data_IF_873317330480
#
_entry.id   IF_873317330480
#
_cell.length_a   1.000
_cell.length_b   1.000
_cell.length_c   1.000
_cell.angle_alpha   90.00
_cell.angle_beta   90.00
_cell.angle_gamma   90.00
#
_symmetry.space_group_name_H-M   'P 1'
#
loop_
_entity.id
_entity.type
_entity.pdbx_description
1 polymer ?
#
# COMPACT_ATOMS: atom_id res chain seq x y z
N UNK A 1 -11.21 -8.05 20.95
CA UNK A 1 -10.14 -7.44 20.21
C UNK A 1 -9.88 -7.66 18.39
N UNK A 2 -10.45 -6.93 17.90
CA UNK A 2 -10.13 -7.33 16.22
C UNK A 2 -8.57 -7.18 16.04
N UNK A 3 -8.34 -7.87 15.26
CA UNK A 3 -7.27 -8.05 14.00
C UNK A 3 -7.45 -6.60 12.94
N UNK A 4 -6.65 -5.60 13.26
CA UNK A 4 -6.45 -4.64 11.96
C UNK A 4 -5.70 -4.56 11.17
N UNK A 5 -5.84 -5.33 9.85
CA UNK A 5 -4.83 -5.65 8.49
C UNK A 5 -4.83 -4.32 7.67
N UNK A 6 -3.90 -4.45 6.79
CA UNK A 6 -3.47 -3.74 5.89
C UNK A 6 -4.89 -3.84 4.66
N UNK A 7 -5.52 -3.18 4.19
CA UNK A 7 -6.64 -3.47 2.56
C UNK A 7 -7.42 -4.46 3.28
N UNK A 8 -7.35 -5.09 4.08
CA UNK A 8 -8.94 -5.88 4.86
C UNK A 8 -9.57 -5.47 5.67
N UNK A 9 -10.91 -4.93 5.03
CA UNK A 9 -11.77 -4.68 5.82
C UNK A 9 -12.18 -5.60 6.81
N UNK A 10 -12.16 -4.82 8.13
CA UNK A 10 -13.34 -5.96 9.73
C UNK A 10 -14.81 -5.00 9.52
N UNK A 11 -16.12 -5.64 9.62
CA UNK A 11 -16.75 -5.17 9.49
C UNK A 11 -16.93 -5.95 10.88
N UNK A 12 -18.26 -5.25 11.97
CA UNK A 12 -18.91 -5.32 12.85
C UNK A 12 -20.20 -4.84 12.97
N UNK A 13 -21.00 -5.32 13.30
CA UNK A 13 -22.75 -4.58 13.53
C UNK A 13 -22.90 -4.78 14.87
N UNK A 14 -23.63 -3.59 15.19
CA UNK A 14 -24.11 -3.12 16.78
C UNK A 14 -25.99 -3.34 16.34
N UNK A 15 -26.71 -3.74 17.06
CA UNK A 15 -27.95 -3.33 16.96
C UNK A 15 -28.34 -2.27 17.97
N UNK A 16 -28.56 -1.35 18.16
CA UNK A 16 -29.37 -0.36 19.06
C UNK A 16 -31.06 -0.14 18.69
N UNK A 17 -31.42 -0.33 19.93
CA UNK A 17 -33.10 -0.68 20.02
C UNK A 17 -33.23 0.79 21.08
N UNK A 18 -34.28 1.22 20.76
CA UNK A 18 -34.77 2.51 21.74
C UNK A 18 -35.78 1.77 22.62
N UNK A 19 -35.51 1.65 23.63
CA UNK A 19 -36.44 1.31 24.75
C UNK A 19 -37.27 2.46 25.30
N UNK A 20 -37.33 3.55 24.88
CA UNK A 20 -38.21 4.34 25.57
C UNK A 20 -39.35 4.64 25.25
N UNK A 21 -40.15 5.56 25.53
CA UNK A 21 -41.52 5.44 24.98
C UNK A 21 -42.32 6.46 24.34
N UNK A 22 -41.04 7.13 23.62
CA UNK A 22 -41.24 7.87 22.70
C UNK A 22 -39.92 8.09 21.58
N UNK A 23 -40.13 9.04 20.42
CA UNK A 23 -39.01 8.61 19.29
C UNK A 23 -37.48 9.42 20.18
N UNK A 24 -36.60 8.73 19.46
CA UNK A 24 -35.47 9.02 20.08
C UNK A 24 -34.33 9.25 19.41
N UNK A 25 -34.07 10.54 18.92
CA UNK A 25 -32.66 10.53 17.60
C UNK A 25 -31.37 10.40 17.86
N UNK A 26 -30.33 9.93 17.52
CA UNK A 26 -29.21 9.69 18.06
C UNK A 26 -27.96 10.45 16.50
N UNK A 27 -26.78 10.55 17.29
CA UNK A 27 -25.74 10.72 16.71
C UNK A 27 -24.71 10.45 17.22
N UNK A 28 -23.71 10.44 16.66
CA UNK A 28 -22.17 10.06 17.17
C UNK A 28 -21.95 11.32 17.28
N UNK A 29 -20.93 11.96 18.36
CA UNK A 29 -20.09 12.87 18.09
C UNK A 29 -18.55 12.99 18.84
N UNK A 30 -17.84 13.50 18.43
CA UNK A 30 -16.67 13.88 18.69
C UNK A 30 -16.70 13.82 20.15
N UNK A 31 -15.11 13.09 21.17
CA UNK A 31 -14.99 13.95 22.11
C UNK A 31 -14.61 14.71 22.66
N UNK A 32 -13.94 15.81 22.10
CA UNK A 32 -13.57 17.06 21.91
C UNK A 32 -14.18 17.66 21.26
N UNK A 33 -15.03 19.41 21.30
CA UNK A 33 -15.14 20.02 19.97
C UNK A 33 -13.39 19.94 19.32
N UNK A 34 -13.76 20.07 18.38
CA UNK A 34 -13.16 20.11 16.77
C UNK A 34 -12.32 18.57 16.41
N UNK A 35 -12.88 18.04 17.39
CA UNK A 35 -12.07 16.58 16.86
C UNK A 35 -12.64 15.57 15.95
N UNK A 36 -11.85 14.29 15.41
CA UNK A 36 -12.76 13.72 14.87
C UNK A 36 -13.66 12.44 15.60
N UNK A 37 -14.93 12.47 14.78
CA UNK A 37 -16.10 11.20 15.48
C UNK A 37 -15.57 10.24 16.33
N UNK A 38 -14.39 9.63 15.04
CA UNK A 38 -13.98 8.23 14.89
C UNK A 38 -12.55 8.56 14.42
N UNK A 39 -11.17 7.37 15.09
CA UNK A 39 -10.38 7.09 14.00
C UNK A 39 -10.28 7.18 12.92
N UNK A 40 -9.01 7.62 12.49
CA UNK A 40 -9.19 7.20 10.97
C UNK A 40 -9.48 6.01 9.99
N UNK A 41 -8.89 5.28 11.40
CA UNK A 41 -9.02 3.86 10.78
C UNK A 41 -10.32 3.15 10.73
N UNK A 42 -11.39 4.08 11.60
CA UNK A 42 -12.55 3.34 11.23
C UNK A 42 -13.72 4.31 10.60
N UNK A 43 -14.24 3.56 10.09
CA UNK A 43 -16.07 4.24 9.65
C UNK A 43 -16.97 3.33 10.42
N UNK A 44 -17.91 4.28 10.49
CA UNK A 44 -19.36 4.06 11.40
C UNK A 44 -20.71 4.84 9.86
N UNK A 45 -21.25 3.76 10.02
CA UNK A 45 -22.59 4.12 9.10
C UNK A 45 -24.31 3.13 9.80
N UNK A 46 -25.15 3.67 9.70
CA UNK A 46 -25.23 5.59 9.98
C UNK A 46 -24.93 5.86 10.79
N UNK A 47 -24.27 6.98 10.93
CA UNK A 47 -23.77 7.93 12.43
C UNK A 47 -24.49 8.89 13.05
N UNK A 48 -26.19 8.98 12.44
CA UNK A 48 -26.96 10.03 12.82
C UNK A 48 -28.40 8.74 12.31
N UNK A 49 -29.44 9.07 13.14
CA UNK A 49 -30.70 8.51 12.86
C UNK A 49 -32.00 8.60 13.59
N UNK A 50 -33.22 8.37 13.45
CA UNK A 50 -34.23 8.79 14.28
C UNK A 50 -34.55 7.04 14.63
N UNK A 51 -35.02 6.21 15.90
CA UNK A 51 -35.44 5.59 16.11
C UNK A 51 -36.70 5.96 17.08
N UNK A 52 -37.83 4.94 16.51
CA UNK A 52 -39.15 4.86 16.83
C UNK A 52 -39.06 3.79 18.28
N UNK A 53 -40.27 3.79 19.40
CA UNK A 53 -40.18 3.09 20.72
C UNK A 53 -40.12 1.52 19.85
N UNK A 54 -39.54 0.54 20.42
CA UNK A 54 -39.40 -0.23 20.03
C UNK A 54 -38.82 -1.19 19.11
N UNK A 55 -38.63 -0.08 18.09
CA UNK A 55 -37.66 -0.24 17.02
C UNK A 55 -35.84 -0.19 17.81
N UNK A 56 -35.31 -0.83 16.24
CA UNK A 56 -33.88 -0.91 16.41
C UNK A 56 -33.44 -0.62 15.02
N UNK A 57 -32.34 0.08 14.80
CA UNK A 57 -31.49 0.16 13.83
C UNK A 57 -30.14 -0.88 14.04
N UNK A 58 -29.41 -1.08 13.34
CA UNK A 58 -28.09 -1.49 12.69
C UNK A 58 -26.83 -0.52 12.90
N UNK A 59 -25.83 -0.71 13.30
CA UNK A 59 -25.25 0.56 12.81
C UNK A 59 -23.73 -0.65 12.78
N UNK A 60 -23.33 -0.33 11.37
CA UNK A 60 -22.00 -1.04 10.78
C UNK A 60 -20.61 0.13 11.24
N UNK A 61 -20.14 -0.90 11.88
CA UNK A 61 -18.68 -0.75 12.46
C UNK A 61 -17.38 -0.87 10.89
N UNK A 62 -16.84 -0.35 10.47
CA UNK A 62 -15.79 -0.75 9.07
C UNK A 62 -14.04 -0.33 9.65
N UNK A 63 -13.45 -1.33 10.08
CA UNK A 63 -12.54 -0.97 10.33
C UNK A 63 -11.12 -1.33 9.04
N UNK A 64 -11.13 -0.25 8.53
CA UNK A 64 -10.06 -0.57 7.31
C UNK A 64 -9.04 0.77 7.02
N UNK A 65 -7.97 -0.21 6.77
CA UNK A 65 -6.29 0.78 7.11
C UNK A 65 -6.25 0.85 5.32
N UNK A 66 -5.97 1.75 4.81
CA UNK A 66 -5.42 2.13 3.39
C UNK A 66 -4.09 2.44 3.46
N UNK A 67 -3.57 3.29 2.38
CA UNK A 67 -2.20 3.35 2.71
C UNK A 67 -1.48 4.83 3.23
N UNK A 68 -2.56 5.93 2.97
CA UNK A 68 -2.33 6.70 4.07
C UNK A 68 -2.13 6.37 5.33
N UNK A 69 -2.91 5.68 5.90
CA UNK A 69 -3.34 5.20 7.00
C UNK A 69 -2.48 4.04 7.65
N UNK A 70 -2.05 3.68 6.73
CA UNK A 70 -0.67 2.17 6.86
C UNK A 70 0.73 3.03 7.03
N UNK A 71 1.15 3.85 6.62
CA UNK A 71 2.20 4.85 6.69
C UNK A 71 2.32 5.69 8.27
N UNK A 72 1.45 5.76 8.50
CA UNK A 72 1.22 6.49 10.07
C UNK A 72 1.22 5.09 11.04
N UNK A 73 0.61 4.33 11.20
CA UNK A 73 -0.04 3.14 11.82
C UNK A 73 1.26 2.32 11.95
N UNK A 74 2.36 2.04 10.70
CA UNK A 74 3.82 1.67 10.97
C UNK A 74 4.58 1.75 11.65
N UNK A 75 4.56 3.01 12.22
CA UNK A 75 5.55 3.69 13.57
C UNK A 75 4.65 3.90 14.23
N UNK A 76 3.71 4.12 14.84
CA UNK A 76 2.89 3.88 15.95
C UNK A 76 3.07 2.79 16.89
N UNK A 77 2.53 2.36 18.54
CA UNK A 77 1.98 1.31 19.06
C UNK A 77 1.12 1.15 18.08
N UNK A 78 0.48 -0.46 17.93
CA UNK A 78 0.17 -1.47 17.67
C UNK A 78 -1.40 -1.33 18.08
N UNK A 79 -1.22 -1.27 19.13
CA UNK A 79 -2.65 -1.32 20.12
C UNK A 79 -3.46 0.33 19.68
N UNK A 80 -4.81 -0.11 18.52
CA UNK A 80 -5.56 0.85 18.31
C UNK A 80 -7.19 0.76 19.37
N UNK A 81 -7.00 1.88 19.46
CA UNK A 81 -8.19 2.29 20.96
C UNK A 81 -8.38 3.32 20.49
N UNK A 82 -9.64 3.48 21.14
CA UNK A 82 -10.80 4.72 21.23
C UNK A 82 -11.95 4.87 21.98
N UNK A 83 -12.76 5.57 22.11
CA UNK A 83 -13.80 6.13 22.72
C UNK A 83 -15.19 6.72 21.80
N UNK A 84 -16.06 6.31 21.41
CA UNK A 84 -17.06 6.54 20.65
C UNK A 84 -18.09 7.20 21.41
N UNK A 85 -19.04 7.98 20.68
CA UNK A 85 -19.89 9.06 22.04
C UNK A 85 -21.29 8.77 21.01
N UNK A 86 -22.18 7.89 21.54
CA UNK A 86 -23.21 7.69 20.84
C UNK A 86 -24.18 8.82 21.65
N UNK A 87 -24.55 10.02 21.42
CA UNK A 87 -25.51 10.86 21.98
C UNK A 87 -26.79 10.32 21.58
N UNK A 88 -27.54 10.41 22.50
CA UNK A 88 -29.33 10.53 22.37
C UNK A 88 -29.90 11.76 22.78
N UNK A 89 -30.48 12.42 21.49
CA UNK A 89 -31.54 13.27 21.60
C UNK A 89 -31.97 13.21 22.77
N UNK A 90 -32.36 14.17 24.54
CA UNK A 90 -33.00 14.22 25.11
C UNK A 90 -33.08 12.92 25.76
N UNK A 91 -31.85 12.27 25.82
CA UNK A 91 -30.97 10.95 26.66
C UNK A 91 -30.00 10.77 27.37
N UNK A 92 -29.18 9.86 27.39
CA UNK A 92 -27.84 10.38 27.91
C UNK A 92 -26.52 9.67 27.05
N UNK A 93 -25.82 10.21 26.96
CA UNK A 93 -24.44 9.38 26.05
C UNK A 93 -24.21 8.29 26.39
N UNK A 94 -24.09 7.48 25.25
CA UNK A 94 -23.62 6.17 25.64
C UNK A 94 -21.90 6.09 24.66
N UNK A 95 -21.33 5.61 25.75
CA UNK A 95 -19.77 4.93 25.49
C UNK A 95 -19.81 4.08 24.98
N UNK A 96 -18.96 3.96 23.87
CA UNK A 96 -18.85 2.77 23.10
C UNK A 96 -16.93 2.41 22.89
N UNK A 97 -16.66 1.85 23.55
CA UNK A 97 -14.81 1.27 24.10
C UNK A 97 -14.54 0.27 22.34
N UNK A 98 -13.79 0.95 21.75
CA UNK A 98 -13.02 0.09 20.50
C UNK A 98 -11.67 -0.29 20.70
N UNK A 99 -11.39 -1.18 20.47
CA UNK A 99 -10.00 -1.98 20.70
C UNK A 99 -9.63 -2.78 19.23
N UNK A 100 -8.46 -2.77 18.31
CA UNK A 100 -7.89 -3.30 17.97
C UNK A 100 -6.38 -3.41 17.89
N UNK A 101 -5.76 -4.55 17.58
CA UNK A 101 -4.25 -4.60 17.11
C UNK A 101 -4.28 -4.66 15.71
N UNK A 102 -2.74 -4.09 15.67
CA UNK A 102 -2.60 -3.55 13.82
C UNK A 102 -1.48 -4.38 13.73
N UNK A 103 -1.73 -5.10 12.53
CA UNK A 103 -0.67 -6.04 11.90
C UNK A 103 0.25 -4.92 11.19
N UNK A 104 1.52 -4.42 11.84
CA UNK A 104 2.50 -4.04 10.20
C UNK A 104 2.50 -4.52 9.18
N UNK A 105 2.78 -3.50 8.17
CA UNK A 105 3.05 -3.92 6.71
C UNK A 105 3.99 -3.00 6.20
N UNK A 106 4.73 -4.03 5.59
CA UNK A 106 5.94 -2.87 4.54
C UNK A 106 5.07 -2.50 3.71
N UNK A 107 3.76 -2.06 3.16
CA UNK A 107 2.91 -1.30 2.39
C UNK A 107 2.63 -0.11 2.77
N UNK A 108 3.15 1.04 2.05
CA UNK A 108 2.11 2.53 2.57
C UNK A 108 3.65 3.33 3.23
N UNK A 109 4.84 2.91 2.80
CA UNK A 109 6.15 3.21 3.65
C UNK A 109 6.82 3.75 2.81
N UNK A 110 7.64 4.90 3.00
CA UNK A 110 8.39 5.32 2.63
C UNK A 110 10.02 4.47 2.13
N UNK A 111 10.46 4.45 0.91
CA UNK A 111 11.82 3.87 0.75
C UNK A 111 12.80 4.15 1.87
N UNK A 112 13.18 5.08 2.48
CA UNK A 112 13.86 6.19 3.55
C UNK A 112 13.45 4.75 4.82
N UNK A 113 12.08 4.70 4.89
CA UNK A 113 12.11 3.97 6.04
C UNK A 113 12.30 2.84 5.74
N UNK A 114 11.84 1.44 4.94
CA UNK A 114 12.01 0.60 4.63
C UNK A 114 13.50 0.19 4.47
N UNK A 115 14.34 1.04 4.02
CA UNK A 115 16.09 1.05 4.25
C UNK A 115 16.45 0.48 5.54
N UNK A 116 15.96 1.55 6.92
CA UNK A 116 16.26 1.41 7.78
C UNK A 116 15.63 1.06 8.74
N UNK A 117 14.48 -0.95 7.94
CA UNK A 117 14.69 -2.21 8.95
C UNK A 117 15.30 -2.83 9.19
N UNK A 118 16.14 -3.57 10.05
CA UNK A 118 16.72 -4.49 10.31
C UNK A 118 16.61 -5.55 10.01
N UNK A 119 15.31 -5.88 9.97
CA UNK A 119 14.69 -7.27 9.71
C UNK A 119 12.90 -6.77 8.89
N UNK A 120 12.29 -7.79 9.08
CA UNK A 120 10.79 -7.78 8.71
C UNK A 120 10.13 -6.35 9.51
N UNK A 121 8.92 -5.97 9.17
CA UNK A 121 8.26 -4.67 9.75
C UNK A 121 7.62 -5.74 10.73
N UNK A 122 6.90 -6.70 10.92
CA UNK A 122 6.69 -7.37 12.12
C UNK A 122 7.45 -7.84 13.10
N UNK A 123 9.13 -7.59 12.90
CA UNK A 123 10.08 -8.29 13.73
C UNK A 123 10.04 -6.65 14.87
N UNK A 124 10.08 -5.63 14.35
CA UNK A 124 10.52 -4.33 14.67
C UNK A 124 9.08 -4.25 16.10
N UNK A 125 10.16 -3.88 17.49
CA UNK A 125 9.01 -3.63 18.71
C UNK A 125 9.27 -2.39 19.06
N UNK A 126 10.33 -1.86 18.52
CA UNK A 126 10.19 -0.71 18.88
C UNK A 126 11.03 0.36 17.90
N UNK A 127 10.74 1.44 17.81
CA UNK A 127 11.12 3.05 16.77
C UNK A 127 12.82 2.82 16.84
N UNK A 128 13.63 2.49 18.01
CA UNK A 128 14.62 2.38 18.67
C UNK A 128 15.70 1.10 17.61
N UNK A 129 15.03 0.26 16.98
CA UNK A 129 15.11 -0.79 17.10
C UNK A 129 15.61 -0.91 15.12
N UNK A 130 15.28 0.42 14.73
CA UNK A 130 15.86 0.98 13.40
C UNK A 130 17.41 1.09 13.28
N UNK A 131 17.87 1.26 12.28
CA UNK A 131 18.99 1.37 11.67
C UNK A 131 19.48 2.98 11.04
N UNK A 132 20.52 2.91 12.34
CA UNK A 132 20.99 4.02 11.94
C UNK A 132 21.44 4.98 10.40
N UNK A 133 21.31 5.68 10.00
CA UNK A 133 21.66 6.22 8.65
C UNK A 133 23.18 5.57 7.92
N UNK A 134 23.87 5.68 8.67
CA UNK A 134 24.87 4.66 8.44
C UNK A 134 24.73 3.49 8.00
N UNK A 135 24.39 2.57 8.76
CA UNK A 135 24.45 1.31 8.38
C UNK A 135 22.96 0.87 7.73
N UNK A 136 21.65 1.49 7.15
CA UNK A 136 20.73 1.80 6.17
C UNK A 136 20.78 0.65 5.03
N UNK A 137 19.91 0.04 4.63
CA UNK A 137 20.35 -1.24 3.23
C UNK A 137 20.27 0.07 2.11
N UNK A 138 21.26 -0.31 1.26
CA UNK A 138 21.10 0.45 -0.12
C UNK A 138 19.49 0.41 -0.92
N UNK A 139 18.70 -0.94 -0.76
CA UNK A 139 17.69 -1.12 -1.31
C UNK A 139 16.68 -1.44 0.08
N UNK A 140 15.06 -1.06 -0.01
CA UNK A 140 14.00 -2.05 1.00
C UNK A 140 14.26 -3.31 0.15
N UNK A 141 14.70 -4.40 1.84
CA UNK A 141 14.81 -6.16 1.22
C UNK A 141 13.34 -6.53 0.23
N UNK A 142 12.48 -5.76 1.11
CA UNK A 142 10.93 -6.67 0.69
C UNK A 142 11.26 -6.96 -0.95
N UNK A 143 11.44 -5.51 -1.61
CA UNK A 143 11.37 -5.09 -2.83
C UNK A 143 12.20 -5.95 -3.86
N UNK A 144 13.63 -5.61 -3.18
CA UNK A 144 14.86 -7.02 -3.73
C UNK A 144 14.31 -8.43 -3.94
N UNK A 145 13.45 -8.82 -2.46
CA UNK A 145 13.00 -9.96 -2.54
C UNK A 145 12.06 -10.41 -3.22
N UNK A 146 11.26 -9.52 -3.71
CA UNK A 146 10.44 -9.94 -4.99
C UNK A 146 11.13 -9.58 -6.33
N UNK A 147 11.63 -9.05 -6.75
CA UNK A 147 12.55 -9.22 -7.92
C UNK A 147 13.78 -10.19 -8.24
N UNK A 148 14.50 -10.56 -7.05
CA UNK A 148 15.27 -11.96 -6.96
C UNK A 148 14.46 -12.91 -7.13
N UNK A 149 13.68 -13.43 -6.56
CA UNK A 149 12.25 -14.34 -7.15
C UNK A 149 11.67 -14.45 -8.29
N UNK A 150 11.30 -13.34 -8.57
CA UNK A 150 10.63 -13.31 -10.11
C UNK A 150 11.51 -13.82 -11.07
N UNK A 151 13.17 -12.89 -11.01
CA UNK A 151 14.45 -13.26 -11.82
C UNK A 151 14.25 -14.69 -12.00
N UNK A 152 14.36 -15.58 -11.19
CA UNK A 152 14.37 -16.28 -10.59
C UNK A 152 13.24 -18.03 -11.34
N UNK A 153 12.22 -17.64 -11.51
CA UNK A 153 10.79 -18.04 -11.79
C UNK A 153 10.04 -17.49 -12.81
N UNK A 154 10.42 -16.75 -13.72
CA UNK A 154 9.56 -15.98 -14.52
C UNK A 154 10.27 -16.20 -16.13
N UNK A 155 10.80 -17.11 -16.17
CA UNK A 155 11.48 -17.54 -17.31
C UNK A 155 10.83 -18.19 -18.85
N UNK A 156 9.75 -18.47 -18.26
CA UNK A 156 8.54 -19.51 -19.53
C UNK A 156 7.37 -18.73 -18.86
N UNK A 157 7.51 -17.19 -18.61
CA UNK A 157 6.22 -16.64 -18.42
C UNK A 157 5.97 -14.97 -18.97
N UNK A 158 5.79 -15.02 -20.10
CA UNK A 158 5.82 -14.03 -21.02
C UNK A 158 4.16 -12.59 -20.15
N UNK A 159 3.58 -12.99 -19.42
CA UNK A 159 2.12 -12.75 -19.29
C UNK A 159 2.66 -12.06 -17.52
N UNK A 160 3.44 -12.11 -17.13
CA UNK A 160 3.32 -11.60 -15.45
C UNK A 160 3.46 -10.02 -15.34
N UNK A 161 2.65 -9.27 -14.66
CA UNK A 161 2.48 -7.83 -15.15
C UNK A 161 0.83 -7.78 -16.20
N UNK A 162 0.75 -8.52 -17.26
CA UNK A 162 -0.25 -8.56 -18.26
C UNK A 162 -0.96 -9.40 -17.74
N UNK A 163 -1.57 -10.01 -16.81
CA UNK A 163 -3.11 -10.91 -16.50
C UNK A 163 -2.87 -10.23 -15.12
N UNK A 164 -4.25 -10.58 -14.53
CA UNK A 164 -4.67 -10.54 -13.40
C UNK A 164 -4.08 -12.01 -12.44
N UNK A 165 -4.03 -11.24 -11.54
CA UNK A 165 -3.60 -12.22 -10.36
C UNK A 165 -4.48 -12.88 -9.20
N UNK A 166 -4.44 -14.54 -8.45
CA UNK A 166 -5.23 -14.63 -7.65
C UNK A 166 -4.86 -13.32 -6.41
N UNK A 167 -5.76 -12.87 -5.66
CA UNK A 167 -5.88 -11.72 -4.89
C UNK A 167 -5.45 -12.26 -3.65
N UNK A 168 -5.85 -13.69 -3.34
CA UNK A 168 -5.31 -14.14 -2.03
C UNK A 168 -3.94 -14.89 -1.93
N UNK A 169 -3.48 -15.39 -3.03
CA UNK A 169 -2.00 -15.67 -3.35
C UNK A 169 -1.09 -13.69 -2.78
N UNK A 170 -1.94 -12.27 -3.83
CA UNK A 170 -0.98 -12.00 -3.28
C UNK A 170 -1.07 -11.20 -1.72
N UNK A 171 -2.22 -11.52 -1.09
CA UNK A 171 -2.09 -11.40 0.63
C UNK A 171 -1.13 -12.19 1.36
N UNK A 172 -0.90 -13.40 0.96
CA UNK A 172 -0.10 -14.53 1.60
C UNK A 172 1.44 -13.55 1.14
N UNK A 173 1.37 -12.97 0.12
CA UNK A 173 3.24 -12.55 -0.21
C UNK A 173 3.06 -11.62 0.44
N UNK A 174 2.24 -10.87 0.64
CA UNK A 174 2.13 -9.51 1.64
C UNK A 174 2.78 -10.29 2.92
N UNK A 175 1.78 -11.34 3.50
CA UNK A 175 2.20 -11.63 4.54
C UNK A 175 3.72 -12.20 4.89
N UNK A 176 3.82 -12.89 3.98
CA UNK A 176 5.38 -13.36 4.01
C UNK A 176 6.86 -12.09 4.11
N UNK A 177 6.17 -11.36 3.21
CA UNK A 177 6.90 -10.31 3.20
C UNK A 177 7.09 -9.58 4.72
N UNK A 178 6.14 -9.09 5.27
CA UNK A 178 5.83 -8.53 6.56
C UNK A 178 6.18 -9.32 7.55
N UNK A 179 6.27 -10.61 7.95
CA UNK A 179 6.59 -11.49 8.51
C UNK A 179 8.23 -11.76 8.36
N UNK A 180 8.65 -12.16 6.98
CA UNK A 180 9.94 -12.27 6.66
C UNK A 180 10.07 -13.69 6.22
N UNK A 181 8.57 -14.56 6.61
CA UNK A 181 8.42 -15.93 6.23
C UNK A 181 8.70 -15.97 4.93
N UNK A 182 9.72 -17.60 4.65
CA UNK A 182 10.25 -17.64 3.38
C UNK A 182 8.83 -17.78 1.97
N UNK A 183 8.90 -17.82 0.92
CA UNK A 183 7.76 -17.94 -0.21
C UNK A 183 8.13 -19.82 -0.16
N UNK A 184 7.37 -20.26 0.70
CA UNK A 184 6.97 -21.64 0.80
C UNK A 184 5.87 -22.26 -0.30
N UNK A 185 6.19 -22.49 -1.72
CA UNK A 185 5.70 -22.86 -2.69
C UNK A 185 6.80 -24.14 -3.31
N UNK A 186 5.78 -25.09 -3.22
CA UNK A 186 6.37 -26.04 -3.41
C UNK A 186 7.00 -25.95 -5.28
N UNK A 187 7.92 -27.12 -5.73
CA UNK A 187 8.24 -26.90 -7.23
C UNK A 187 7.63 -26.90 -8.37
N UNK A 188 5.87 -27.40 -7.77
CA UNK A 188 5.04 -27.83 -8.32
C UNK A 188 4.04 -26.79 -8.23
N UNK A 189 3.57 -25.94 -7.46
CA UNK A 189 3.14 -24.44 -7.03
C UNK A 189 3.48 -23.63 -8.60
N UNK A 190 5.06 -23.65 -8.35
CA UNK A 190 5.82 -22.62 -9.56
C UNK A 190 5.49 -22.95 -10.77
N UNK A 191 4.64 -24.55 -11.35
CA UNK A 191 3.41 -24.59 -12.57
C UNK A 191 2.85 -23.59 -13.10
N UNK A 192 2.06 -23.65 -11.92
CA UNK A 192 1.07 -22.64 -11.70
C UNK A 192 1.30 -21.40 -11.90
N UNK A 193 0.66 -20.66 -13.34
CA UNK A 193 1.26 -19.47 -13.35
C UNK A 193 0.56 -18.15 -12.81
N UNK A 194 -0.49 -18.65 -11.74
CA UNK A 194 -0.58 -17.81 -10.79
C UNK A 194 0.00 -17.40 -9.79
N UNK A 195 1.23 -18.26 -9.19
CA UNK A 195 1.81 -17.67 -7.95
C UNK A 195 2.81 -16.30 -8.44
N UNK A 196 3.53 -16.73 -9.77
CA UNK A 196 4.86 -15.54 -10.60
C UNK A 196 3.58 -14.79 -10.91
N UNK A 197 2.50 -14.75 -11.64
CA UNK A 197 1.63 -13.82 -11.25
C UNK A 197 0.88 -12.18 -9.76
N UNK A 198 0.99 -13.47 -8.78
CA UNK A 198 0.67 -12.61 -7.33
C UNK A 198 2.08 -12.37 -7.32
N UNK A 199 3.42 -12.61 -7.51
CA UNK A 199 4.30 -11.84 -6.81
C UNK A 199 4.86 -10.89 -7.93
N UNK A 200 4.61 -10.65 -8.95
CA UNK A 200 4.21 -9.71 -9.51
C UNK A 200 3.28 -8.53 -9.54
N UNK A 201 2.05 -9.10 -9.32
CA UNK A 201 1.15 -8.46 -8.88
C UNK A 201 1.10 -7.71 -7.32
N UNK A 202 2.17 -8.01 -6.70
CA UNK A 202 2.92 -7.90 -5.35
C UNK A 202 3.76 -6.38 -5.61
N UNK A 203 4.98 -6.81 -6.46
CA UNK A 203 5.64 -5.94 -6.21
C UNK A 203 5.11 -4.51 -6.99
N UNK A 204 4.06 -4.90 -8.05
CA UNK A 204 3.36 -3.51 -8.27
C UNK A 204 2.72 -2.71 -7.29
N UNK A 205 1.77 -3.28 -6.30
CA UNK A 205 1.25 -3.37 -5.28
C UNK A 205 2.27 -2.30 -4.53
N UNK A 206 3.38 -3.32 -4.32
CA UNK A 206 4.13 -2.54 -3.06
C UNK A 206 4.67 -0.68 -3.81
N UNK A 207 5.44 -0.91 -4.81
CA UNK A 207 5.51 0.40 -5.48
C UNK A 207 4.45 1.24 -5.51
N UNK A 208 3.20 1.19 -6.03
CA UNK A 208 2.37 1.79 -5.86
C UNK A 208 1.95 2.64 -4.18
N UNK A 209 2.40 1.51 -3.33
CA UNK A 209 1.57 1.54 -2.16
C UNK A 209 2.85 2.87 -1.66
N UNK A 210 3.84 2.98 -2.38
CA UNK A 210 4.72 4.32 -1.41
C UNK A 210 4.48 5.61 -1.46
N UNK A 211 4.00 6.16 -0.74
CA UNK A 211 4.04 7.23 -0.40
C UNK A 211 4.16 8.60 -1.57
N UNK A 212 5.61 8.23 -1.89
CA UNK A 212 6.35 9.03 -2.70
C UNK A 212 6.86 7.99 -4.03
N UNK A 213 6.07 8.14 -5.15
CA UNK A 213 6.94 7.35 -6.43
C UNK A 213 8.38 7.34 -6.12
N UNK A 214 9.04 6.01 -7.04
CA UNK A 214 10.54 5.82 -7.12
C UNK A 214 11.29 7.46 -7.93
N UNK A 215 10.47 7.66 -8.97
CA UNK A 215 11.05 9.14 -9.18
C UNK A 215 9.87 10.05 -8.78
N UNK A 216 10.65 11.01 -8.21
CA UNK A 216 9.59 12.38 -7.81
C UNK A 216 9.73 12.94 -8.61
N UNK A 217 7.60 13.51 -8.51
CA UNK A 217 7.09 14.21 -9.15
C UNK A 217 8.00 15.79 -9.87
N UNK A 218 8.63 15.87 -9.07
CA UNK A 218 9.72 17.31 -9.47
C UNK A 218 10.53 16.99 -10.58
N UNK A 219 11.11 15.72 -10.56
CA UNK A 219 12.00 15.85 -12.16
C UNK A 219 10.97 15.24 -13.37
N UNK A 220 10.00 14.67 -12.80
CA UNK A 220 9.29 14.37 -14.27
C UNK A 220 9.61 15.12 -15.34
N UNK A 221 9.31 16.95 -15.39
CA UNK A 221 9.56 17.64 -16.67
C UNK A 221 11.14 17.51 -17.37
N UNK A 222 11.82 17.28 -16.80
CA UNK A 222 13.22 16.55 -16.85
C UNK A 222 13.14 15.34 -17.73
N UNK A 223 12.71 14.46 -17.25
CA UNK A 223 12.07 13.08 -17.82
C UNK A 223 11.87 13.01 -19.33
N UNK A 224 11.26 13.91 -19.59
CA UNK A 224 10.20 13.91 -20.45
C UNK A 224 11.22 14.55 -21.67
N UNK A 225 12.48 15.58 -21.35
CA UNK A 225 13.08 16.50 -21.95
C UNK A 225 14.62 15.30 -22.57
N UNK A 226 14.45 14.08 -21.96
CA UNK A 226 15.38 13.46 -22.31
C UNK A 226 15.32 12.85 -23.46
N UNK A 227 16.83 13.22 -24.78
CA UNK A 227 16.76 12.80 -25.82
C UNK A 227 17.63 11.15 -26.41
N UNK A 228 18.35 10.95 -25.12
CA UNK A 228 19.03 9.21 -25.32
C UNK A 228 18.83 8.89 -24.06
N UNK A 229 19.79 7.49 -24.48
CA UNK A 229 20.03 6.72 -22.99
C UNK A 229 20.53 7.50 -21.97
N UNK A 230 21.96 8.01 -22.17
CA UNK A 230 23.06 8.19 -21.69
C UNK A 230 22.84 9.34 -20.82
N UNK A 231 21.71 10.61 -21.12
CA UNK A 231 20.90 11.75 -20.43
C UNK A 231 19.82 11.39 -19.68
N UNK A 232 19.49 10.24 -20.29
CA UNK A 232 18.51 9.60 -18.93
C UNK A 232 19.36 8.63 -17.70
N UNK A 233 19.96 8.30 -17.71
CA UNK A 233 20.75 7.87 -16.53
C UNK A 233 21.50 8.75 -15.85
N UNK A 234 21.99 9.69 -16.34
CA UNK A 234 22.56 10.84 -15.91
C UNK A 234 21.67 11.62 -15.05
N UNK A 235 20.21 11.32 -15.32
CA UNK A 235 18.80 12.20 -14.47
C UNK A 235 18.82 11.19 -13.10
N UNK A 236 19.82 10.45 -13.08
CA UNK A 236 19.62 9.11 -11.60
C UNK A 236 20.17 9.91 -10.90
N UNK A 237 21.34 10.68 -11.03
CA UNK A 237 22.29 11.39 -10.39
C UNK A 237 21.54 12.41 -9.39
N UNK A 238 20.44 13.18 -9.97
CA UNK A 238 19.21 13.60 -9.17
C UNK A 238 18.25 12.88 -8.21
N UNK A 239 18.17 11.47 -8.21
CA UNK A 239 17.21 10.80 -7.22
C UNK A 239 17.82 10.23 -6.02
N UNK A 240 17.17 10.46 -5.09
CA UNK A 240 17.88 9.37 -3.82
C UNK A 240 18.17 8.49 -4.09
N UNK A 241 19.55 8.12 -3.60
CA UNK A 241 20.56 6.68 -3.80
C UNK A 241 19.86 4.94 -3.61
N UNK A 242 18.57 5.08 -2.58
CA UNK A 242 17.81 4.02 -2.41
C UNK A 242 16.76 3.95 -3.27
N UNK A 243 16.31 4.92 -4.07
CA UNK A 243 15.27 4.60 -4.98
C UNK A 243 16.26 4.51 -6.55
N UNK A 244 17.47 5.08 -6.74
CA UNK A 244 18.47 4.42 -7.97
C UNK A 244 18.69 3.08 -7.84
N UNK A 245 18.39 2.67 -6.59
CA UNK A 245 18.32 0.96 -6.67
C UNK A 245 17.53 0.39 -6.51
N UNK A 246 16.35 0.86 -6.22
CA UNK A 246 15.22 0.24 -6.88
C UNK A 246 14.93 0.34 -8.10
N UNK A 247 14.73 1.67 -8.64
CA UNK A 247 14.74 1.92 -9.94
C UNK A 247 15.78 0.79 -10.94
N UNK A 248 16.71 0.64 -10.53
CA UNK A 248 17.83 -0.17 -11.28
C UNK A 248 17.64 -1.47 -10.86
N UNK A 249 17.07 -1.90 -9.73
CA UNK A 249 16.21 -3.59 -9.61
C UNK A 249 15.75 -3.82 -10.27
N UNK A 250 14.64 -3.05 -10.73
CA UNK A 250 13.37 -3.03 -11.15
C UNK A 250 13.38 -2.91 -12.50
N UNK A 251 13.97 -1.91 -13.29
CA UNK A 251 14.40 -1.76 -14.47
C UNK A 251 15.25 -3.09 -15.33
N UNK A 252 15.89 -3.02 -14.56
CA UNK A 252 16.55 -4.89 -15.16
C UNK A 252 16.09 -5.69 -14.94
N UNK A 253 15.24 -6.09 -14.20
CA UNK A 253 14.03 -7.05 -14.70
C UNK A 253 13.36 -6.73 -15.74
N UNK A 254 12.95 -5.85 -15.52
CA UNK A 254 11.71 -5.54 -16.94
C UNK A 254 12.49 -5.41 -18.40
N UNK A 255 13.82 -5.07 -18.08
CA UNK A 255 14.77 -5.29 -19.15
C UNK A 255 15.12 -7.06 -19.85
N UNK A 256 15.23 -7.76 -18.36
CA UNK A 256 15.21 -9.28 -18.86
C UNK A 256 14.23 -9.50 -19.37
N UNK A 257 12.81 -9.46 -18.67
CA UNK A 257 11.69 -9.93 -19.44
C UNK A 257 11.85 -8.94 -21.04
N UNK A 258 11.60 -8.17 -20.99
CA UNK A 258 11.34 -7.21 -22.97
C UNK A 258 12.81 -8.55 -23.63
N UNK A 259 13.79 -8.94 -23.13
CA UNK A 259 14.35 -9.71 -23.89
C UNK A 259 14.27 -11.08 -23.80
N UNK A 260 13.33 -11.42 -23.65
CA UNK A 260 13.00 -12.69 -23.17
C UNK A 260 11.62 -13.12 -23.91
N UNK A 261 11.07 -12.28 -23.92
CA UNK A 261 9.64 -11.95 -25.11
C UNK A 261 9.78 -12.56 -26.48
N UNK A 262 8.74 -12.81 -27.06
CA UNK A 262 9.55 -12.98 -28.66
C UNK A 262 8.51 -11.83 -29.20
N UNK A 263 7.49 -10.92 -28.52
CA UNK A 263 6.99 -9.72 -29.18
C UNK A 263 7.51 -8.73 -28.58
N UNK A 264 7.95 -7.83 -30.12
CA UNK A 264 8.60 -6.50 -30.38
C UNK A 264 8.51 -5.44 -28.99
N UNK A 265 6.51 -5.73 -29.38
CA UNK A 265 5.58 -4.63 -28.37
C UNK A 265 5.58 -4.98 -26.85
N UNK A 266 6.41 -5.95 -26.66
CA UNK A 266 6.48 -6.06 -24.74
C UNK A 266 6.77 -5.43 -23.93
N UNK A 267 7.77 -4.65 -24.18
CA UNK A 267 8.93 -3.74 -23.43
C UNK A 267 7.79 -2.33 -23.41
N UNK A 268 7.26 -2.12 -24.41
CA UNK A 268 6.31 -0.88 -24.52
C UNK A 268 5.09 -1.07 -23.58
N UNK A 269 4.58 -2.64 -23.57
CA UNK A 269 3.51 -3.01 -22.29
C UNK A 269 4.11 -3.06 -21.12
N UNK A 270 4.92 -3.68 -20.83
CA UNK A 270 5.82 -3.17 -19.55
C UNK A 270 5.58 -1.84 -19.52
N UNK A 271 6.04 -0.92 -19.96
CA UNK A 271 6.10 0.36 -19.92
C UNK A 271 5.00 1.04 -19.36
N UNK A 272 3.69 0.72 -20.12
CA UNK A 272 2.31 1.22 -19.96
C UNK A 272 1.78 0.85 -18.69
N UNK A 273 2.22 -0.34 -18.10
CA UNK A 273 2.12 -0.65 -16.88
C UNK A 273 2.65 -0.10 -15.09
N UNK A 274 4.39 0.26 -15.96
CA UNK A 274 5.38 0.59 -14.45
C UNK A 274 5.16 1.79 -14.73
N UNK A 275 5.00 2.19 -15.83
CA UNK A 275 5.11 4.42 -15.42
C UNK A 275 4.45 4.99 -14.93
N UNK A 276 2.99 4.35 -15.01
CA UNK A 276 1.77 4.94 -14.03
C UNK A 276 2.42 4.90 -12.59
N UNK A 277 2.98 4.01 -12.36
CA UNK A 277 3.41 3.09 -10.88
C UNK A 277 5.09 4.16 -10.48
N UNK A 278 5.94 4.08 -10.86
CA UNK A 278 7.13 4.51 -10.96
C UNK A 278 7.29 6.40 -11.14
N UNK A 279 6.66 6.66 -12.06
CA UNK A 279 6.34 7.84 -12.44
C UNK A 279 4.93 8.61 -11.99
N UNK A 280 4.47 8.33 -10.92
CA UNK A 280 3.27 8.46 -10.62
C UNK A 280 2.63 10.58 -10.42
N UNK A 281 2.00 10.81 -10.76
CA UNK A 281 1.66 12.47 -10.52
C UNK A 281 1.67 12.69 -9.25
N UNK A 282 1.76 13.28 -8.63
CA UNK A 282 1.09 13.73 -7.26
C UNK A 282 0.18 15.31 -7.45
N UNK A 283 -1.27 14.71 -7.24
CA UNK A 283 -2.45 15.59 -7.36
C UNK A 283 -2.15 16.65 -6.50
N UNK A 284 -1.18 16.80 -6.07
CA UNK A 284 -0.98 18.50 -5.07
C UNK A 284 -0.33 19.27 -5.48
N UNK A 285 0.43 18.71 -6.93
CA UNK A 285 1.09 19.11 -7.49
C UNK A 285 1.28 20.50 -8.44
N UNK A 286 2.27 21.74 -8.03
CA UNK A 286 1.65 22.99 -9.03
C UNK A 286 2.23 22.41 -10.19
N UNK A 287 3.16 21.72 -10.75
CA UNK A 287 3.87 21.35 -11.70
C UNK A 287 2.71 20.55 -12.95
N UNK A 288 2.74 21.19 -14.18
CA UNK A 288 1.66 20.84 -15.27
C UNK A 288 2.05 18.99 -15.75
N UNK A 289 1.51 18.12 -15.21
CA UNK A 289 1.15 17.37 -15.32
C UNK A 289 1.85 16.68 -17.04
N UNK A 290 2.77 15.65 -17.26
CA UNK A 290 3.49 14.98 -18.26
C UNK A 290 2.12 13.76 -18.95
N UNK A 291 2.45 14.01 -20.00
CA UNK A 291 1.56 12.64 -20.74
C UNK A 291 2.26 11.65 -20.40
N UNK A 292 1.12 10.48 -20.24
CA UNK A 292 1.58 9.56 -20.15
C UNK A 292 2.57 8.59 -21.17
N UNK A 293 2.21 8.78 -22.39
CA UNK A 293 3.05 8.68 -23.53
C UNK A 293 4.49 8.69 -23.69
N UNK A 294 4.62 9.79 -22.92
CA UNK A 294 6.29 10.56 -22.12
C UNK A 294 6.49 10.01 -21.01
N UNK A 295 6.26 9.45 -20.13
CA UNK A 295 6.88 8.84 -19.15
C UNK A 295 7.12 7.49 -19.64
N UNK A 296 6.42 6.65 -20.03
CA UNK A 296 6.40 5.39 -21.25
C UNK A 296 7.92 5.54 -21.82
N UNK A 297 7.93 6.47 -22.75
CA UNK A 297 8.89 6.76 -23.52
C UNK A 297 10.38 7.08 -22.63
N UNK A 298 10.46 7.57 -21.47
CA UNK A 298 11.41 7.62 -20.66
C UNK A 298 11.94 6.45 -19.78
N UNK A 299 10.75 5.75 -19.58
CA UNK A 299 11.30 4.00 -18.86
C UNK A 299 11.77 3.43 -19.81
N UNK A 300 11.22 3.22 -20.84
CA UNK A 300 11.91 2.63 -22.68
C UNK A 300 13.27 2.71 -22.49
N UNK A 301 13.81 3.37 -22.25
CA UNK A 301 15.42 4.07 -22.10
C UNK A 301 15.90 2.84 -21.38
N UNK A 302 15.67 2.53 -20.69
CA UNK A 302 16.16 1.46 -19.49
C UNK A 302 15.67 -0.08 -19.74
N UNK A 303 14.61 -0.43 -19.96
CA UNK A 303 13.97 -1.77 -20.23
C UNK A 303 14.11 -1.91 -21.85
N UNK A 304 14.70 -0.99 -23.10
CA UNK A 304 14.16 -1.86 -24.31
C UNK A 304 15.97 -2.01 -24.69
#
# INVERSE_FOLDING_TARGET
MLSSRYQEPQVQVVKVTNTSKGPCAFRFVPVQNDAPIHPEWLSIEPQTGVLLPEHSAEITFTAYVDNAIAGKLNRQPNDLGGTLILHTLLGKDHFISISAEYEYTCFGNSLAFLTQLPGPIRSVKASTDLLDERHQKNAPTEIIRLVNWLMSNTANIDNVFLQPADEKLVVQIRDCLDTGDEFSWSAEDTTDPQVPLAVGAALLLLLDSLPEPVIPGILHPRCVEMSNRDEAFELLDAVHPAAVNVWISVTAFLHFMAKQASDEEHAQRLAGVFAPVLLRDDPTSLAPPVSPAKKERFLLYFIS
#
